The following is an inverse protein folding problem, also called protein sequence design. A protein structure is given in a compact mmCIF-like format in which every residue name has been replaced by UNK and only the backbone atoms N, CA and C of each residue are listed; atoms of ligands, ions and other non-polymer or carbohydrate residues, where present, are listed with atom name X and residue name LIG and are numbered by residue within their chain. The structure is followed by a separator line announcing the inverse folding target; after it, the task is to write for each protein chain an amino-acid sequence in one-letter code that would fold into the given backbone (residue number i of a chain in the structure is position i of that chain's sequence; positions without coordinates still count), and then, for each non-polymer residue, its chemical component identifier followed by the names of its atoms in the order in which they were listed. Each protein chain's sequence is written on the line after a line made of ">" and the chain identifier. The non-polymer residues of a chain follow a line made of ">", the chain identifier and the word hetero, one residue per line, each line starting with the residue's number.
data_IF_500835834715
#
_entry.id   IF_500835834715
#
_cell.length_a   1.000
_cell.length_b   1.000
_cell.length_c   1.000
_cell.angle_alpha   90.00
_cell.angle_beta   90.00
_cell.angle_gamma   90.00
#
_symmetry.space_group_name_H-M   'P 1'
#
loop_
_entity.id
_entity.type
_entity.pdbx_description
1 polymer ?
#
# COMPACT_ATOMS: atom_id res chain seq x y z
N UNK A 1 -7.39 13.78 13.61
CA UNK A 1 -7.89 12.52 12.31
C UNK A 1 -6.85 12.24 12.22
N UNK A 2 -6.62 11.02 12.71
CA UNK A 2 -5.45 10.11 12.74
C UNK A 2 -5.38 9.45 11.68
N UNK A 3 -4.20 10.04 10.76
CA UNK A 3 -3.65 9.06 9.75
C UNK A 3 -3.36 8.09 10.20
N UNK A 4 -3.67 7.16 9.13
CA UNK A 4 -3.91 5.41 9.40
C UNK A 4 -2.37 5.14 9.13
N UNK A 5 -1.57 5.43 10.52
CA UNK A 5 0.08 4.82 11.05
C UNK A 5 0.07 3.69 11.58
N UNK A 6 0.54 2.71 10.51
CA UNK A 6 1.29 1.76 10.94
C UNK A 6 0.49 0.37 11.00
N UNK A 7 -0.78 0.10 11.13
CA UNK A 7 -1.38 -1.16 11.64
C UNK A 7 -1.85 -1.45 10.38
N UNK A 8 -2.00 -0.94 8.96
CA UNK A 8 -2.23 -1.73 7.83
C UNK A 8 -1.24 -2.08 7.00
N UNK A 9 0.19 -2.77 7.80
CA UNK A 9 1.23 -3.11 6.60
C UNK A 9 1.35 -4.70 7.12
N UNK A 10 1.26 -5.67 6.26
CA UNK A 10 1.49 -7.12 6.59
C UNK A 10 2.73 -7.36 6.35
N UNK A 11 3.60 -7.91 7.07
CA UNK A 11 4.63 -8.47 6.69
C UNK A 11 4.55 -9.83 6.47
N UNK A 12 5.48 -10.60 5.66
CA UNK A 12 5.63 -11.78 5.31
C UNK A 12 6.29 -12.78 6.55
N UNK A 13 6.02 -13.94 6.87
CA UNK A 13 6.83 -14.77 8.40
C UNK A 13 8.38 -14.67 8.03
N UNK A 14 8.91 -14.36 7.01
CA UNK A 14 10.25 -14.62 6.73
C UNK A 14 10.77 -13.02 6.82
N UNK A 15 9.82 -12.43 6.73
CA UNK A 15 10.39 -10.73 6.76
C UNK A 15 11.09 -10.33 5.23
N UNK A 16 10.69 -11.45 4.56
CA UNK A 16 11.57 -10.79 2.91
C UNK A 16 10.57 -9.61 2.26
N UNK A 17 9.46 -9.71 2.32
CA UNK A 17 8.11 -8.94 1.94
C UNK A 17 7.27 -8.21 2.80
N UNK A 18 6.65 -6.81 2.12
CA UNK A 18 5.68 -6.75 2.93
C UNK A 18 4.94 -5.92 2.01
N UNK A 19 3.40 -5.42 2.49
CA UNK A 19 2.58 -4.90 1.56
C UNK A 19 1.23 -4.19 2.69
N UNK A 20 0.88 -3.27 1.72
CA UNK A 20 -0.35 -2.35 2.24
C UNK A 20 -0.60 -1.46 1.09
N UNK A 21 -2.03 -0.92 1.87
CA UNK A 21 -1.93 0.79 0.80
C UNK A 21 -0.95 1.54 1.52
N UNK A 22 -0.97 2.86 0.04
CA UNK A 22 0.04 3.62 0.26
C UNK A 22 -0.75 5.03 -0.29
N UNK A 23 -0.57 6.14 -0.47
CA UNK A 23 -1.61 7.07 -0.44
C UNK A 23 -0.85 7.85 -2.08
N UNK A 24 -1.87 8.21 -3.25
CA UNK A 24 -1.14 8.26 -4.72
C UNK A 24 -1.62 9.65 -4.39
N UNK A 25 -1.14 10.97 -4.08
CA UNK A 25 -2.12 12.49 -3.80
C UNK A 25 -3.18 12.26 -3.54
N UNK A 26 -3.81 13.11 -3.67
CA UNK A 26 -4.78 13.63 -2.34
C UNK A 26 -5.98 12.45 -2.26
N UNK A 27 -6.74 11.97 -3.31
CA UNK A 27 -7.95 10.81 -2.53
C UNK A 27 -7.45 10.19 -3.49
N UNK A 28 -6.72 9.39 -4.06
CA UNK A 28 -6.03 8.10 -4.43
C UNK A 28 -5.05 7.22 -3.30
N UNK A 29 -5.43 5.77 -4.03
CA UNK A 29 -4.83 4.61 -3.04
C UNK A 29 -4.24 3.70 -3.87
N UNK A 30 -3.36 3.19 -3.76
CA UNK A 30 -2.76 1.57 -4.39
C UNK A 30 -2.23 0.43 -3.57
N UNK A 31 -2.40 -0.31 -3.58
CA UNK A 31 -2.08 -1.37 -2.72
C UNK A 31 -0.93 -1.80 -3.33
N UNK A 32 0.26 -2.53 -2.97
CA UNK A 32 1.73 -2.91 -3.04
C UNK A 32 2.17 -3.69 -2.09
N UNK A 33 3.12 -4.40 -2.85
CA UNK A 33 4.10 -5.38 -2.32
C UNK A 33 5.72 -5.02 -2.32
N UNK A 34 6.01 -4.72 -1.24
CA UNK A 34 7.90 -4.44 -1.34
C UNK A 34 8.64 -5.24 -0.62
N UNK A 35 10.28 -5.45 -0.97
CA UNK A 35 10.71 -6.19 0.04
C UNK A 35 11.00 -5.13 1.50
N UNK A 36 11.12 -6.10 2.23
CA UNK A 36 11.05 -5.32 3.55
C UNK A 36 12.58 -4.67 3.71
N UNK A 37 13.38 -5.59 3.36
CA UNK A 37 14.96 -5.36 3.45
C UNK A 37 15.53 -4.02 2.80
N UNK A 38 14.32 -3.38 1.95
CA UNK A 38 14.68 -2.19 0.69
C UNK A 38 14.72 -1.15 1.75
N UNK A 39 16.23 -0.49 1.85
CA UNK A 39 16.51 1.11 2.03
C UNK A 39 15.35 2.33 1.34
N UNK A 40 14.85 1.68 0.34
CA UNK A 40 13.62 2.06 -0.85
C UNK A 40 13.01 1.75 -0.54
N UNK A 41 12.35 0.95 -0.13
CA UNK A 41 10.84 -0.31 -0.26
C UNK A 41 10.82 -0.55 -1.45
N UNK A 42 11.58 -1.48 -2.31
CA UNK A 42 11.49 -1.36 -3.63
C UNK A 42 10.30 -2.01 -4.04
N UNK A 43 9.20 -1.52 -4.66
CA UNK A 43 7.74 -2.45 -5.20
C UNK A 43 8.42 -3.38 -6.16
N UNK A 44 7.53 -4.57 -5.66
CA UNK A 44 7.84 -6.01 -6.69
C UNK A 44 6.35 -5.66 -7.57
N UNK A 45 5.33 -5.26 -6.65
CA UNK A 45 4.07 -5.18 -7.61
C UNK A 45 2.96 -4.18 -6.78
N UNK A 46 2.13 -3.75 -7.93
CA UNK A 46 1.22 -2.62 -7.41
C UNK A 46 -0.11 -3.32 -7.98
N UNK A 47 -1.08 -3.44 -7.18
CA UNK A 47 -2.74 -3.77 -7.86
C UNK A 47 -3.23 -2.74 -8.46
N UNK A 48 -3.83 -2.54 -9.43
CA UNK A 48 -4.61 -2.07 -10.40
C UNK A 48 -3.49 -0.18 -10.81
N UNK A 49 -2.67 -0.48 -11.38
CA UNK A 49 -1.54 0.29 -11.61
C UNK A 49 -2.38 1.32 -12.92
N UNK A 50 -3.42 1.21 -13.67
CA UNK A 50 -3.52 1.89 -14.21
C UNK A 50 -5.41 2.77 -14.14
N UNK A 51 -5.56 2.44 -12.60
CA UNK A 51 -7.57 2.41 -12.17
C UNK A 51 -6.95 2.65 -10.75
N UNK A 52 -6.10 3.41 -9.79
CA UNK A 52 -6.08 3.51 -8.43
C UNK A 52 -7.77 3.78 -8.06
N UNK A 53 -7.95 3.13 -6.77
CA UNK A 53 -8.94 3.48 -5.83
C UNK A 53 -9.07 4.88 -5.51
N UNK A 54 -9.87 5.24 -5.88
CA UNK A 54 -10.48 6.55 -4.50
C UNK A 54 -10.91 6.51 -3.47
N UNK A 55 -10.32 7.33 -2.83
CA UNK A 55 -10.54 7.54 -1.06
C UNK A 55 -12.10 7.77 -0.44
N UNK A 56 -13.00 7.88 -1.41
CA UNK A 56 -13.83 8.01 -1.30
C UNK A 56 -14.57 6.40 -1.63
N UNK A 57 -14.93 6.06 -0.89
CA UNK A 57 -15.25 4.16 -0.97
C UNK A 57 -16.40 4.22 -1.86
N UNK A 58 -16.27 3.01 -2.74
CA UNK A 58 -17.72 2.70 -3.07
C UNK A 58 -19.06 2.36 -2.43
N UNK A 59 -19.93 3.68 -2.58
CA UNK A 59 -21.29 3.35 -2.21
C UNK A 59 -21.69 2.22 -2.98
N UNK A 60 -22.16 1.01 -2.06
CA UNK A 60 -23.70 0.04 -2.38
C UNK A 60 -24.37 1.06 -1.48
#
# INVERSE_FOLDING_TARGET
>A
MSFPESNDILTSPDGSFSCGFYQLGDNAFSFSIWFSNSANKTVVWTANRDRPVNGQGSRY
#
